data_IF_464643291767
#
_entry.id   IF_464643291767
#
_cell.length_a   1.000
_cell.length_b   1.000
_cell.length_c   1.000
_cell.angle_alpha   90.00
_cell.angle_beta   90.00
_cell.angle_gamma   90.00
#
_symmetry.space_group_name_H-M   'P 1'
#
loop_
_entity.id
_entity.type
_entity.pdbx_description
1 polymer ?
#
# COMPACT_ATOMS: atom_id res chain seq x y z
N UNK A 1 -39.03 1.41 -6.79
CA UNK A 1 -38.34 1.85 -5.81
C UNK A 1 -37.21 0.27 -6.15
N UNK A 2 -36.73 0.40 -6.55
CA UNK A 2 -35.54 -0.54 -6.40
C UNK A 2 -34.38 -0.80 -5.62
N UNK A 3 -34.95 -1.52 -4.28
CA UNK A 3 -33.70 -1.39 -2.90
C UNK A 3 -32.56 -1.75 -3.56
N UNK A 4 -31.46 -0.69 -3.99
CA UNK A 4 -30.30 -1.43 -4.15
C UNK A 4 -30.03 -1.76 -2.73
N UNK A 5 -29.66 -2.75 -2.94
CA UNK A 5 -28.90 -3.98 -1.77
C UNK A 5 -27.49 -3.43 -1.94
N UNK A 6 -27.35 -3.00 -0.39
CA UNK A 6 -25.83 -3.08 -0.48
C UNK A 6 -24.56 -4.00 -0.63
N UNK A 7 -23.40 -3.58 -1.66
CA UNK A 7 -22.43 -4.70 -2.22
C UNK A 7 -21.83 -5.35 -0.96
N UNK A 8 -22.02 -6.89 -1.60
CA UNK A 8 -21.63 -7.52 -0.59
C UNK A 8 -19.97 -7.37 -0.16
N UNK A 9 -19.34 -7.23 1.27
CA UNK A 9 -18.31 -7.25 1.90
C UNK A 9 -17.66 -8.40 1.02
N UNK A 10 -16.23 -8.77 1.24
CA UNK A 10 -15.18 -9.48 1.16
C UNK A 10 -14.10 -9.08 1.69
N UNK A 11 -12.99 -10.25 2.36
CA UNK A 11 -11.76 -9.62 2.60
C UNK A 11 -11.11 -10.72 1.84
N UNK A 12 -9.91 -10.37 1.42
CA UNK A 12 -8.65 -11.14 1.12
C UNK A 12 -7.24 -11.25 2.37
N UNK A 13 -7.29 -12.02 2.81
CA UNK A 13 -6.34 -12.45 3.70
C UNK A 13 -5.94 -13.93 3.87
N UNK A 14 -4.31 -13.96 3.45
CA UNK A 14 -3.90 -15.00 3.55
C UNK A 14 -3.69 -15.77 4.92
N UNK A 15 -4.09 -16.75 5.48
CA UNK A 15 -3.53 -17.79 6.64
C UNK A 15 -3.18 -18.60 6.47
N UNK A 16 -3.15 -19.33 5.54
CA UNK A 16 -1.92 -20.57 5.17
C UNK A 16 -3.03 -21.79 5.30
N UNK A 17 -4.11 -21.36 4.83
CA UNK A 17 -5.05 -22.43 4.58
C UNK A 17 -6.00 -22.27 2.94
N UNK A 18 -6.72 -23.14 2.66
CA UNK A 18 -7.06 -23.55 1.65
C UNK A 18 -7.85 -22.40 0.59
N UNK A 19 -8.30 -21.22 1.35
CA UNK A 19 -9.24 -20.27 1.26
C UNK A 19 -8.64 -19.34 1.50
N UNK A 20 -8.67 -17.56 0.96
CA UNK A 20 -7.81 -16.70 1.65
C UNK A 20 -9.26 -15.60 1.83
N UNK A 21 -10.21 -15.99 1.75
CA UNK A 21 -11.63 -15.47 1.61
C UNK A 21 -12.67 -15.16 2.94
N UNK A 22 -13.02 -14.04 3.58
CA UNK A 22 -13.60 -14.07 4.37
C UNK A 22 -14.79 -12.88 4.18
N UNK A 23 -15.89 -13.05 4.49
CA UNK A 23 -17.32 -12.20 4.87
C UNK A 23 -17.14 -11.87 6.02
N UNK A 24 -18.03 -10.75 5.70
CA UNK A 24 -18.57 -10.29 7.71
C UNK A 24 -19.81 -11.24 7.62
N UNK A 25 -19.87 -11.73 8.82
CA UNK A 25 -22.08 -11.44 9.43
C UNK A 25 -22.72 -10.74 9.20
N UNK A 26 -22.68 -9.68 9.74
CA UNK A 26 -23.26 -7.70 9.88
C UNK A 26 -22.92 -7.04 8.52
N UNK A 27 -23.79 -6.19 8.44
CA UNK A 27 -23.29 -4.63 7.64
C UNK A 27 -22.53 -3.26 8.48
N UNK A 28 -21.78 -2.94 8.46
CA UNK A 28 -21.16 -1.51 9.03
C UNK A 28 -20.17 -1.55 9.70
N UNK A 29 -18.47 -2.05 8.70
CA UNK A 29 -17.60 -2.63 9.09
C UNK A 29 -16.15 -1.80 9.06
N UNK A 30 -15.70 -1.65 9.35
CA UNK A 30 -13.80 -1.12 9.68
C UNK A 30 -13.08 -1.69 9.74
N UNK A 31 -12.97 -2.73 10.69
CA UNK A 31 -12.09 -3.76 11.72
C UNK A 31 -12.11 -5.03 10.95
N UNK A 32 -11.05 -5.68 10.63
CA UNK A 32 -10.63 -7.01 10.24
C UNK A 32 -11.52 -7.80 10.65
N UNK A 33 -11.60 -7.63 12.05
CA UNK A 33 -11.96 -8.76 13.13
C UNK A 33 -13.29 -9.17 13.02
N UNK A 34 -14.12 -8.72 12.22
CA UNK A 34 -15.56 -8.60 11.63
C UNK A 34 -15.31 -9.70 10.96
N UNK A 35 -14.37 -9.51 9.94
CA UNK A 35 -14.54 -10.87 8.67
C UNK A 35 -14.14 -12.28 9.31
N UNK A 36 -14.84 -13.06 9.75
CA UNK A 36 -14.82 -14.23 10.99
C UNK A 36 -15.37 -15.34 10.01
N UNK A 37 -16.24 -15.27 8.98
CA UNK A 37 -16.28 -16.50 7.82
C UNK A 37 -15.99 -16.58 6.53
N UNK A 38 -14.79 -17.87 6.64
CA UNK A 38 -14.57 -17.78 5.45
C UNK A 38 -15.26 -18.65 4.43
N UNK A 39 -15.03 -18.51 3.27
CA UNK A 39 -15.68 -18.52 1.25
C UNK A 39 -15.25 -19.81 1.05
N UNK A 40 -15.34 -20.48 0.73
CA UNK A 40 -14.82 -21.65 0.25
C UNK A 40 -14.46 -20.99 -1.73
N UNK A 41 -13.41 -20.94 -2.10
CA UNK A 41 -13.35 -20.64 -3.35
C UNK A 41 -14.00 -21.66 -4.01
N UNK A 42 -14.76 -22.43 -4.47
CA UNK A 42 -15.77 -23.12 -4.86
C UNK A 42 -17.61 -22.63 -4.79
N UNK A 43 -17.34 -21.72 -4.11
CA UNK A 43 -18.83 -20.88 -3.65
C UNK A 43 -19.61 -20.16 -5.09
N UNK A 44 -20.47 -21.27 -4.99
CA UNK A 44 -21.13 -20.14 -6.55
C UNK A 44 -21.79 -18.90 -6.74
N UNK A 45 -21.42 -18.08 -5.70
CA UNK A 45 -21.84 -17.04 -5.45
C UNK A 45 -20.73 -16.24 -5.79
N UNK A 46 -19.58 -16.59 -5.92
CA UNK A 46 -18.03 -15.72 -6.40
C UNK A 46 -18.23 -16.18 -7.89
N UNK A 47 -18.75 -17.16 -8.29
CA UNK A 47 -18.01 -17.42 -10.00
C UNK A 47 -17.10 -17.68 -10.11
N UNK A 48 -16.03 -18.45 -9.70
CA UNK A 48 -14.49 -18.01 -9.32
C UNK A 48 -13.93 -18.43 -11.19
N UNK A 49 -12.94 -18.09 -11.84
CA UNK A 49 -12.63 -19.19 -12.91
C UNK A 49 -11.25 -19.88 -12.05
N UNK A 50 -11.56 -21.45 -12.54
CA UNK A 50 -10.04 -22.03 -12.46
C UNK A 50 -8.79 -21.00 -11.99
N UNK A 51 -8.51 -20.60 -13.23
CA UNK A 51 -7.00 -20.01 -12.63
C UNK A 51 -6.84 -18.81 -11.43
N UNK A 52 -8.43 -18.53 -11.44
CA UNK A 52 -8.11 -17.51 -10.11
C UNK A 52 -8.32 -18.04 -9.09
N UNK A 53 -9.15 -19.45 -8.42
CA UNK A 53 -9.12 -19.66 -7.49
C UNK A 53 -8.01 -20.32 -7.32
N UNK A 54 -7.42 -21.10 -8.16
CA UNK A 54 -5.65 -21.60 -8.04
C UNK A 54 -4.55 -20.67 -7.88
N UNK A 55 -4.73 -19.16 -7.97
CA UNK A 55 -4.12 -18.25 -7.55
C UNK A 55 -4.14 -17.91 -6.14
N UNK A 56 -5.62 -17.67 -5.95
CA UNK A 56 -5.86 -17.44 -4.70
C UNK A 56 -5.68 -18.32 -3.64
N UNK A 57 -5.41 -19.93 -3.75
CA UNK A 57 -5.28 -20.85 -2.59
C UNK A 57 -3.93 -21.19 -2.60
N UNK A 58 -3.04 -21.45 -4.07
CA UNK A 58 -1.76 -20.97 -4.11
C UNK A 58 -0.45 -20.09 -3.20
N UNK A 59 -0.91 -18.68 -3.43
CA UNK A 59 -1.04 -17.63 -2.43
C UNK A 59 -1.27 -17.10 -1.09
N UNK A 60 -2.46 -18.59 -0.69
CA UNK A 60 -2.68 -18.15 0.76
C UNK A 60 -2.05 -19.18 1.23
N UNK A 61 -1.74 -20.53 0.64
CA UNK A 61 -0.99 -21.68 1.23
C UNK A 61 0.75 -21.36 1.14
N UNK A 62 1.36 -20.31 0.05
CA UNK A 62 2.50 -19.47 0.22
C UNK A 62 3.02 -19.18 1.69
N UNK A 63 1.75 -18.80 2.46
CA UNK A 63 2.36 -17.94 4.02
C UNK A 63 2.67 -19.16 5.00
N UNK A 64 4.01 -19.13 5.03
CA UNK A 64 4.49 -19.81 6.38
C UNK A 64 3.74 -19.33 7.44
N UNK A 65 3.72 -20.82 8.06
CA UNK A 65 1.86 -20.84 9.29
C UNK A 65 3.17 -20.31 10.45
N UNK A 66 4.43 -20.09 10.97
CA UNK A 66 4.89 -19.68 11.76
C UNK A 66 5.32 -17.88 11.39
N UNK A 67 4.55 -17.50 10.04
CA UNK A 67 5.21 -15.97 9.42
C UNK A 67 6.66 -16.05 8.69
N UNK A 68 6.77 -15.00 7.95
CA UNK A 68 8.05 -14.72 7.63
C UNK A 68 9.09 -14.43 8.36
N UNK A 69 10.01 -15.39 8.28
CA UNK A 69 11.43 -14.76 8.97
C UNK A 69 12.25 -13.59 8.93
N UNK A 70 12.01 -12.82 7.54
CA UNK A 70 12.16 -11.50 7.29
C UNK A 70 10.76 -10.49 6.34
N UNK A 71 11.70 -9.40 6.14
CA UNK A 71 10.56 -8.36 5.66
C UNK A 71 10.65 -8.63 4.27
N UNK A 72 11.49 -9.03 2.97
CA UNK A 72 11.64 -9.13 2.12
C UNK A 72 10.58 -10.41 1.50
N UNK A 73 11.23 -11.78 1.99
CA UNK A 73 9.67 -12.59 1.47
C UNK A 73 8.55 -12.01 2.14
N UNK A 74 8.39 -11.13 2.91
CA UNK A 74 6.77 -10.83 3.92
C UNK A 74 6.73 -9.66 2.26
N UNK A 75 7.11 -8.96 1.86
CA UNK A 75 7.06 -8.11 0.89
C UNK A 75 6.25 -8.17 0.26
N UNK A 76 7.32 -9.49 -0.50
CA UNK A 76 7.13 -9.90 -1.83
C UNK A 76 5.84 -10.80 -1.92
N UNK A 77 5.55 -11.84 -1.07
CA UNK A 77 3.79 -12.07 -0.41
C UNK A 77 3.03 -11.60 -0.79
N UNK A 78 2.95 -10.46 0.02
CA UNK A 78 1.84 -9.32 0.10
C UNK A 78 2.11 -8.26 -1.37
N UNK A 79 2.86 -7.91 -1.75
CA UNK A 79 2.66 -7.69 -3.49
C UNK A 79 1.87 -8.86 -4.37
N UNK A 80 2.31 -10.15 -4.34
CA UNK A 80 1.74 -11.47 -4.79
C UNK A 80 -0.25 -11.48 -3.95
N UNK A 81 -0.09 -11.08 -3.15
CA UNK A 81 -1.46 -11.08 -2.33
C UNK A 81 -2.38 -9.52 -3.20
N UNK A 82 -1.47 -8.65 -2.92
CA UNK A 82 -1.97 -7.60 -3.91
C UNK A 82 -2.91 -7.91 -5.34
N UNK A 83 -1.84 -8.58 -5.84
CA UNK A 83 -1.91 -8.49 -7.76
C UNK A 83 -3.18 -9.84 -7.23
N UNK A 84 -3.31 -10.64 -6.55
CA UNK A 84 -4.20 -11.69 -6.78
C UNK A 84 -6.18 -11.00 -6.11
N UNK A 85 -5.67 -9.83 -4.90
CA UNK A 85 -7.06 -9.28 -4.70
C UNK A 85 -7.41 -8.44 -5.90
N UNK A 86 -6.72 -7.76 -6.60
CA UNK A 86 -6.83 -6.83 -7.40
C UNK A 86 -7.76 -7.44 -8.82
N UNK A 87 -7.25 -8.71 -9.22
CA UNK A 87 -7.53 -9.70 -10.30
C UNK A 87 -9.32 -9.92 -9.76
N UNK A 88 -9.62 -10.41 -8.54
CA UNK A 88 -10.53 -10.92 -8.10
C UNK A 88 -11.10 -9.49 -7.98
N UNK A 89 -11.08 -8.28 -7.33
CA UNK A 89 -11.87 -7.09 -7.57
C UNK A 89 -12.34 -6.98 -8.83
N UNK A 90 -11.27 -7.19 -9.78
CA UNK A 90 -11.77 -6.66 -11.16
C UNK A 90 -13.18 -8.04 -11.90
N UNK A 91 -12.81 -9.40 -11.06
CA UNK A 91 -13.51 -10.29 -11.44
C UNK A 91 -15.18 -10.55 -10.65
N UNK A 92 -15.14 -9.83 -9.55
CA UNK A 92 -16.26 -9.76 -9.03
C UNK A 92 -17.42 -8.38 -9.14
N UNK A 93 -16.33 -7.55 -9.28
CA UNK A 93 -16.67 -6.35 -10.03
C UNK A 93 -17.85 -5.20 -9.28
N UNK A 94 -18.79 -4.69 -9.10
CA UNK A 94 -19.22 -3.66 -8.51
C UNK A 94 -20.02 -4.04 -7.75
N UNK A 95 -20.60 -5.42 -7.72
CA UNK A 95 -21.53 -6.07 -6.86
C UNK A 95 -21.14 -6.65 -5.53
N UNK A 96 -19.74 -6.21 -5.50
CA UNK A 96 -18.24 -6.76 -4.36
C UNK A 96 -17.88 -5.59 -4.00
N UNK A 97 -17.66 -5.31 -2.83
CA UNK A 97 -16.27 -4.13 -1.85
C UNK A 97 -15.27 -5.54 -1.58
N UNK A 98 -14.30 -5.37 -2.04
CA UNK A 98 -12.78 -6.15 -1.91
C UNK A 98 -12.18 -5.34 -1.14
N UNK A 99 -12.03 -5.90 -0.02
CA UNK A 99 -10.81 -5.38 0.91
C UNK A 99 -9.47 -6.40 0.65
N UNK A 100 -8.45 -5.45 1.12
CA UNK A 100 -7.08 -6.38 1.12
C UNK A 100 -6.42 -6.63 2.52
N UNK A 101 -5.75 -7.47 3.16
CA UNK A 101 -5.33 -7.37 4.41
C UNK A 101 -3.55 -7.63 3.93
N UNK A 102 -3.01 -6.16 3.93
CA UNK A 102 -1.52 -5.80 4.13
C UNK A 102 -0.97 -6.84 5.18
N UNK A 103 -0.45 -8.10 5.27
CA UNK A 103 0.40 -8.50 6.30
C UNK A 103 1.76 -7.63 6.88
N UNK A 104 1.98 -7.47 5.51
CA UNK A 104 3.63 -6.47 5.51
C UNK A 104 3.27 -4.70 6.52
N UNK A 105 2.03 -4.57 6.53
CA UNK A 105 1.42 -3.11 7.03
C UNK A 105 0.74 -3.23 7.92
N UNK A 106 0.33 -4.61 8.10
CA UNK A 106 -0.88 -4.57 9.23
C UNK A 106 -2.21 -3.73 9.01
N UNK A 107 -2.42 -3.08 7.86
CA UNK A 107 -3.76 -2.32 7.00
C UNK A 107 -4.58 -3.42 6.07
N UNK A 108 -5.69 -2.68 6.12
CA UNK A 108 -6.31 -3.17 5.71
C UNK A 108 -7.17 -2.05 4.77
N UNK A 109 -6.70 -2.18 3.16
CA UNK A 109 -7.81 -1.20 2.56
C UNK A 109 -8.31 -1.48 1.51
N UNK A 110 -9.09 -0.87 0.88
CA UNK A 110 -10.52 -1.25 -0.29
C UNK A 110 -9.79 -1.53 -1.77
N UNK A 111 -9.98 -2.73 -2.41
CA UNK A 111 -9.60 -2.95 -3.44
C UNK A 111 -10.78 -2.33 -4.79
N UNK A 112 -10.43 -1.40 -5.37
CA UNK A 112 -10.99 -0.67 -6.60
C UNK A 112 -11.16 -1.30 -7.26
N UNK A 113 -12.58 -2.36 -8.14
CA UNK A 113 -12.43 -3.20 -9.40
C UNK A 113 -12.08 -2.67 -10.26
N UNK A 114 -12.50 -0.87 -10.60
CA UNK A 114 -12.68 -0.44 -11.67
C UNK A 114 -10.95 0.20 -11.99
N UNK A 115 -10.13 1.03 -11.32
CA UNK A 115 -8.73 1.13 -11.38
C UNK A 115 -7.42 0.24 -10.92
N UNK A 116 -8.58 -0.67 -9.85
CA UNK A 116 -7.13 -1.64 -9.70
C UNK A 116 -6.30 -1.26 -8.25
N UNK A 117 -6.79 0.17 -7.73
CA UNK A 117 -5.90 0.38 -6.68
C UNK A 117 -6.35 0.40 -5.49
N UNK A 118 -5.42 0.53 -3.94
CA UNK A 118 -6.20 0.08 -2.86
C UNK A 118 -6.52 1.78 -2.43
N UNK A 119 -7.67 2.27 -2.14
CA UNK A 119 -8.35 3.25 -1.00
C UNK A 119 -8.28 3.00 0.10
N UNK A 120 -8.21 4.09 1.00
CA UNK A 120 -8.42 4.40 2.44
C UNK A 120 -10.11 4.16 2.69
N UNK A 121 -10.76 4.84 1.63
CA UNK A 121 -12.32 4.96 1.68
C UNK A 121 -13.04 4.34 0.61
N UNK A 122 -14.65 3.81 1.07
CA UNK A 122 -15.24 3.24 -0.73
C UNK A 122 -15.57 5.00 -1.04
N UNK A 123 -15.88 5.91 -0.65
CA UNK A 123 -16.13 6.77 -1.26
C UNK A 123 -14.67 7.97 -2.38
N UNK A 124 -13.78 7.24 -2.62
CA UNK A 124 -12.55 7.75 -3.51
C UNK A 124 -12.61 6.96 -4.88
N UNK A 125 -13.25 8.63 -5.81
CA UNK A 125 -12.07 9.34 -7.09
C UNK A 125 -13.19 8.66 -8.23
N UNK A 126 -13.08 9.88 -9.13
CA UNK A 126 -12.58 9.79 -10.20
C UNK A 126 -11.09 8.52 -10.55
N UNK A 127 -10.49 8.28 -12.03
CA UNK A 127 -9.75 8.18 -11.90
C UNK A 127 -8.66 9.23 -11.23
N UNK A 128 -7.78 8.71 -10.80
CA UNK A 128 -6.71 9.55 -10.97
C UNK A 128 -5.82 10.52 -12.16
N UNK A 129 -5.56 11.50 -12.31
CA UNK A 129 -5.24 11.49 -13.55
C UNK A 129 -3.87 11.26 -13.37
N UNK A 130 -3.79 10.24 -14.46
CA UNK A 130 -2.37 9.80 -15.11
C UNK A 130 -1.61 11.29 -15.62
N UNK A 131 -0.65 11.57 -15.45
CA UNK A 131 0.46 10.92 -14.35
C UNK A 131 0.57 11.64 -13.24
N UNK A 132 0.96 10.20 -12.27
CA UNK A 132 0.98 10.95 -11.08
C UNK A 132 2.39 11.69 -10.79
N UNK A 133 2.45 12.92 -10.34
CA UNK A 133 3.91 13.77 -9.77
C UNK A 133 4.18 13.70 -8.34
N UNK A 134 5.13 12.90 -8.27
CA UNK A 134 5.82 13.20 -6.99
C UNK A 134 6.60 13.35 -7.00
N UNK A 135 6.46 14.12 -5.26
CA UNK A 135 7.39 14.70 -4.84
C UNK A 135 8.36 13.92 -4.01
N UNK A 136 9.38 14.07 -3.94
CA UNK A 136 10.14 13.51 -2.71
C UNK A 136 10.82 14.67 -1.63
N UNK A 137 10.24 14.96 -0.36
CA UNK A 137 10.29 15.69 0.28
C UNK A 137 10.49 14.99 2.25
N UNK A 138 11.42 16.09 2.87
CA UNK A 138 11.55 15.88 4.20
C UNK A 138 11.20 16.24 4.69
N UNK A 139 10.23 16.18 5.42
CA UNK A 139 9.07 16.88 6.05
C UNK A 139 9.16 16.31 7.31
N UNK A 140 9.04 16.90 8.44
CA UNK A 140 9.45 16.89 9.88
C UNK A 140 7.73 15.57 10.59
N UNK A 141 7.97 14.43 10.94
CA UNK A 141 7.18 13.42 10.85
C UNK A 141 6.40 12.66 10.38
N UNK A 142 6.80 13.05 8.86
CA UNK A 142 5.82 13.02 7.21
C UNK A 142 6.49 11.65 6.69
N UNK A 143 6.34 11.12 6.08
CA UNK A 143 6.78 10.09 5.07
C UNK A 143 7.52 11.00 4.42
N UNK A 144 8.52 10.53 3.33
CA UNK A 144 9.30 11.26 2.21
C UNK A 144 8.91 11.42 0.69
N UNK A 145 7.68 10.49 0.76
CA UNK A 145 7.03 11.23 -0.86
C UNK A 145 5.51 11.52 -0.50
N UNK A 146 5.91 12.62 -1.64
CA UNK A 146 4.04 13.26 -1.70
C UNK A 146 3.75 12.92 -2.94
N UNK A 147 2.43 12.82 -3.07
CA UNK A 147 1.86 13.15 -4.41
C UNK A 147 0.60 13.63 -4.56
N UNK A 148 0.45 14.55 -5.47
CA UNK A 148 -1.10 15.10 -5.75
C UNK A 148 -2.41 14.26 -5.83
N UNK A 149 -3.76 14.42 -4.87
CA UNK A 149 -4.45 14.18 -4.88
C UNK A 149 -4.48 12.45 -3.93
N UNK A 150 -3.20 12.28 -3.54
CA UNK A 150 -2.49 11.06 -2.77
C UNK A 150 -2.32 11.38 -1.18
N UNK A 151 -1.60 12.71 -1.38
CA UNK A 151 -0.90 13.27 0.00
C UNK A 151 0.28 12.15 0.54
N UNK A 152 1.13 12.73 1.44
CA UNK A 152 1.88 11.58 2.66
C UNK A 152 2.22 10.67 2.41
N UNK A 153 2.84 9.40 1.87
CA UNK A 153 2.63 8.37 1.36
C UNK A 153 3.86 7.51 1.51
N UNK A 154 4.35 6.06 2.32
CA UNK A 154 5.31 5.59 2.53
C UNK A 154 6.01 5.09 0.94
N UNK A 155 7.43 5.21 0.84
CA UNK A 155 8.26 4.51 -0.41
C UNK A 155 7.46 2.88 -1.12
N UNK A 156 6.79 2.36 0.14
CA UNK A 156 5.77 0.93 -0.14
C UNK A 156 4.89 1.16 -0.05
N UNK A 157 4.19 2.15 -0.12
CA UNK A 157 2.72 1.80 -0.01
C UNK A 157 2.45 1.30 -1.29
N UNK A 158 1.18 0.01 -1.03
CA UNK A 158 1.12 -0.56 -2.57
C UNK A 158 -0.09 0.01 -2.71
N UNK A 159 -0.98 1.25 -2.40
CA UNK A 159 -1.98 2.00 -2.96
C UNK A 159 -1.22 2.98 -4.22
N UNK A 160 0.15 3.34 -3.74
CA UNK A 160 0.70 4.40 -4.53
C UNK A 160 1.41 3.24 -5.91
N UNK A 161 1.41 1.91 -5.96
CA UNK A 161 1.65 1.03 -7.10
C UNK A 161 3.37 1.77 -7.68
N UNK A 162 4.20 2.02 -6.63
CA UNK A 162 5.27 2.04 -7.58
C UNK A 162 6.46 0.53 -7.00
N UNK A 163 6.83 0.22 -7.99
CA UNK A 163 7.65 -0.84 -7.83
C UNK A 163 9.40 -0.35 -7.62
N UNK A 164 9.28 0.02 -6.14
CA UNK A 164 11.10 0.26 -6.16
C UNK A 164 11.50 -0.65 -5.30
N UNK A 165 12.74 -0.53 -5.49
CA UNK A 165 13.73 -1.24 -4.94
C UNK A 165 13.60 -1.46 -3.72
N UNK A 166 14.13 -2.90 -2.49
CA UNK A 166 13.76 -2.45 -1.26
C UNK A 166 15.55 -1.76 -0.64
N UNK A 167 16.54 -1.44 -1.07
CA UNK A 167 17.54 -0.90 -1.19
C UNK A 167 16.88 0.59 -1.35
N UNK A 168 16.59 1.27 -1.83
CA UNK A 168 15.79 2.77 -2.21
C UNK A 168 14.66 2.69 -1.12
N UNK A 169 14.21 1.92 -0.71
CA UNK A 169 12.94 2.18 -0.10
C UNK A 169 13.96 2.04 1.46
N UNK A 170 14.83 1.64 1.67
CA UNK A 170 15.23 1.27 2.96
C UNK A 170 16.40 3.12 3.05
N UNK A 171 16.81 3.52 1.94
CA UNK A 171 17.36 4.66 1.79
C UNK A 171 16.30 5.82 2.14
N UNK A 172 15.26 5.54 1.22
CA UNK A 172 13.95 6.55 1.88
C UNK A 172 13.79 6.78 3.69
N UNK A 173 13.67 5.75 3.79
CA UNK A 173 13.15 5.47 5.11
C UNK A 173 14.32 6.35 6.32
N UNK A 174 15.73 5.65 5.62
CA UNK A 174 16.79 6.07 6.36
C UNK A 174 16.56 7.78 6.22
N UNK A 175 16.82 8.29 5.42
CA UNK A 175 17.26 9.64 5.07
C UNK A 175 15.62 10.54 6.25
N UNK A 176 14.76 9.74 5.51
CA UNK A 176 13.44 10.62 6.41
C UNK A 176 13.70 10.41 8.19
N UNK A 177 14.10 9.60 8.54
CA UNK A 177 14.29 9.11 9.90
C UNK A 177 15.96 10.17 10.54
N UNK A 178 16.83 10.27 9.79
CA UNK A 178 17.70 11.26 9.57
C UNK A 178 17.13 12.78 9.70
N UNK A 179 16.42 13.38 9.12
CA UNK A 179 15.94 14.30 8.87
C UNK A 179 15.17 14.32 10.40
N UNK A 180 14.44 13.62 10.95
CA UNK A 180 13.34 14.02 12.02
C UNK A 180 14.14 13.82 13.04
N UNK A 181 15.36 13.21 12.90
CA UNK A 181 16.50 13.46 14.14
C UNK A 181 16.83 14.68 14.32
N UNK A 182 17.78 14.61 13.42
CA UNK A 182 18.04 16.15 13.09
C UNK A 182 17.22 17.32 13.57
N UNK A 183 16.25 17.25 13.34
CA UNK A 183 15.09 17.95 13.56
C UNK A 183 14.86 18.32 15.44
N UNK A 184 14.73 16.72 15.98
CA UNK A 184 14.62 17.04 17.45
C UNK A 184 15.19 17.57 17.83
N UNK A 185 16.80 17.51 17.45
CA UNK A 185 18.07 17.89 17.90
C UNK A 185 18.50 19.63 17.94
N UNK A 186 17.62 19.77 16.67
CA UNK A 186 17.86 21.30 16.60
C UNK A 186 16.29 22.00 17.64
N UNK A 187 15.89 21.21 17.54
CA UNK A 187 14.61 22.00 18.59
C UNK A 187 14.81 21.99 19.86
N UNK A 188 16.46 20.83 20.77
CA UNK A 188 16.99 21.05 21.53
C UNK A 188 17.92 21.89 21.66
N UNK A 189 18.79 21.87 20.81
CA UNK A 189 20.04 22.64 21.24
C UNK A 189 19.75 24.31 20.46
N UNK A 190 19.21 24.39 19.87
CA UNK A 190 19.11 25.34 18.53
C UNK A 190 20.32 26.36 17.78
N UNK A 191 21.38 25.11 17.41
CA UNK A 191 22.66 25.71 17.21
C UNK A 191 22.54 25.88 15.85
N UNK A 192 22.00 26.88 15.24
CA UNK A 192 22.07 26.48 14.07
C UNK A 192 23.17 26.53 12.91
N UNK A 193 24.34 26.96 13.62
CA UNK A 193 26.00 26.70 12.33
C UNK A 193 25.94 25.11 12.43
N UNK A 194 25.54 23.98 13.46
CA UNK A 194 25.21 22.61 12.82
C UNK A 194 24.20 22.22 12.40
N UNK A 195 23.51 22.93 12.58
CA UNK A 195 21.74 22.33 11.90
C UNK A 195 22.00 22.70 10.36
N UNK A 196 22.79 23.88 10.05
CA UNK A 196 22.70 24.20 8.40
C UNK A 196 23.85 22.83 8.15
N UNK A 197 25.21 22.62 8.49
CA UNK A 197 25.82 21.48 8.02
C UNK A 197 25.18 19.95 7.64
N UNK A 198 24.05 20.09 8.74
CA UNK A 198 23.85 18.72 8.39
C UNK A 198 22.24 18.73 7.33
N UNK A 199 21.60 20.06 7.28
CA UNK A 199 21.01 19.95 6.59
C UNK A 199 21.37 19.84 5.21
N UNK A 200 22.55 20.74 4.37
CA UNK A 200 22.78 21.13 3.27
C UNK A 200 23.22 18.91 2.96
N UNK A 201 23.75 18.14 4.34
CA UNK A 201 24.30 16.81 3.61
C UNK A 201 23.31 15.84 3.14
N UNK A 202 21.92 15.92 4.14
CA UNK A 202 20.45 15.84 3.52
C UNK A 202 19.90 16.42 2.85
N UNK A 203 20.13 17.56 2.18
CA UNK A 203 19.38 17.96 0.77
C UNK A 203 20.43 17.12 -0.53
N UNK A 204 21.68 17.03 -0.70
CA UNK A 204 22.07 16.13 -1.68
C UNK A 204 21.42 15.18 -2.20
N UNK A 205 21.79 14.32 -0.39
CA UNK A 205 20.92 12.57 -0.21
C UNK A 205 19.70 12.75 -0.57
N UNK A 206 18.55 13.92 -0.28
CA UNK A 206 17.36 13.79 -1.08
C UNK A 206 17.43 13.91 -2.54
N UNK A 207 18.00 15.18 -2.91
CA UNK A 207 18.32 14.94 -4.57
C UNK A 207 18.52 14.04 -5.50
N UNK A 208 19.42 12.75 -4.92
CA UNK A 208 19.85 12.05 -5.08
C UNK A 208 19.08 10.54 -4.75
N UNK A 209 18.42 10.99 -4.08
CA UNK A 209 16.95 9.57 -3.62
C UNK A 209 15.66 10.27 -4.79
N UNK A 210 15.73 11.23 -5.17
CA UNK A 210 14.17 12.02 -5.90
C UNK A 210 14.78 11.25 -7.49
N UNK A 211 15.96 11.88 -7.54
CA UNK A 211 16.77 10.71 -8.89
C UNK A 211 16.69 9.63 -8.79
N UNK A 212 17.07 8.92 -8.24
CA UNK A 212 16.40 7.31 -8.28
C UNK A 212 15.15 6.89 -7.88
N UNK A 213 14.09 7.64 -7.53
CA UNK A 213 12.64 7.38 -7.48
C UNK A 213 12.47 8.05 -8.99
N UNK A 214 12.84 8.19 -9.60
CA UNK A 214 12.08 8.65 -10.85
C UNK A 214 12.85 7.73 -12.03
N UNK A 215 14.06 7.36 -11.62
CA UNK A 215 14.02 6.00 -12.47
C UNK A 215 13.85 4.45 -12.20
N UNK A 216 12.98 4.28 -10.84
CA UNK A 216 12.39 2.90 -10.55
C UNK A 216 11.00 3.49 -10.64
N UNK A 217 10.62 4.77 -10.69
CA UNK A 217 8.84 5.15 -10.75
C UNK A 217 7.98 4.21 -12.31
N UNK A 218 9.19 4.42 -13.21
CA UNK A 218 8.72 4.30 -14.82
C UNK A 218 8.35 5.26 -15.51
N UNK A 219 7.98 5.09 -17.08
CA UNK A 219 8.06 6.33 -17.53
C UNK A 219 6.48 6.93 -17.41
N UNK A 220 6.14 6.76 -16.73
CA UNK A 220 4.32 7.19 -16.82
C UNK A 220 4.16 8.24 -15.16
N UNK A 221 5.38 8.85 -14.89
CA UNK A 221 5.14 9.56 -13.61
C UNK A 221 6.53 10.60 -13.72
N UNK A 222 6.27 11.28 -13.23
CA UNK A 222 7.36 12.73 -13.00
C UNK A 222 7.90 12.77 -11.46
N UNK A 223 8.72 12.79 -10.84
CA UNK A 223 9.38 12.61 -9.75
C UNK A 223 9.72 14.16 -9.52
N UNK A 224 9.74 14.89 -8.65
CA UNK A 224 10.50 16.11 -8.24
C UNK A 224 11.05 15.86 -6.89
N UNK A 225 11.99 17.02 -6.55
CA UNK A 225 12.63 17.36 -5.09
C UNK A 225 12.42 18.56 -4.93
N UNK A 226 11.39 18.51 -3.40
CA UNK A 226 10.97 19.32 -2.87
C UNK A 226 11.70 19.61 -1.46
N UNK A 227 12.88 19.47 -1.50
CA UNK A 227 13.74 20.08 -0.40
C UNK A 227 13.38 19.40 1.20
N UNK A 228 13.82 20.22 2.13
CA UNK A 228 14.03 20.20 3.36
C UNK A 228 12.73 21.23 3.88
N UNK A 229 11.91 20.57 4.37
CA UNK A 229 10.96 21.22 5.47
C UNK A 229 10.80 21.08 6.42
#
# INVERSE_FOLDING_TARGET
MTSTRSPRQLLVRAQGDDSPLYVVEDEGYEDVSHFTRNVPLGDPALGLSEPLSDRLASWSRARPAAGFASHQPLRTHAKQGLETAQALARHLGPQWVVRYWDEARATMKFVCWGCRRLHWSLDEHDTPPFPLRITVEGEYKWYPLRAEGFGDFAPDDPAAGLDLSDELIADLYTWAADFNAGMEQYLKDRDDGKDDARRQELDLRGKDLAARVAREAGPGRTVTYGGLA
#
